data_IF_167229546565
#
_entry.id   IF_167229546565
#
_cell.length_a   1.000
_cell.length_b   1.000
_cell.length_c   1.000
_cell.angle_alpha   90.00
_cell.angle_beta   90.00
_cell.angle_gamma   90.00
#
_symmetry.space_group_name_H-M   'P 1'
#
loop_
_entity.id
_entity.type
_entity.pdbx_description
1 polymer ?
#
# COMPACT_ATOMS: atom_id res chain seq x y z
N UNK A 1 28.54 -34.36 -19.77
CA UNK A 1 27.58 -35.02 -17.99
C UNK A 1 26.79 -33.56 -18.17
N UNK A 2 25.38 -33.57 -17.91
CA UNK A 2 24.76 -32.37 -17.64
C UNK A 2 24.75 -32.26 -15.57
N UNK A 3 25.52 -30.76 -15.23
CA UNK A 3 25.28 -30.53 -13.80
C UNK A 3 23.98 -30.17 -13.55
N UNK A 4 22.98 -30.76 -14.05
CA UNK A 4 21.60 -31.17 -13.19
C UNK A 4 21.57 -32.46 -12.93
N UNK A 5 22.31 -33.08 -13.94
CA UNK A 5 21.96 -35.11 -13.55
C UNK A 5 22.83 -35.16 -12.37
N UNK A 6 23.57 -34.71 -12.01
CA UNK A 6 24.78 -34.63 -10.94
C UNK A 6 24.49 -34.95 -9.25
N UNK A 7 22.94 -33.61 -9.45
CA UNK A 7 22.33 -33.18 -8.03
C UNK A 7 21.84 -34.54 -8.01
N UNK A 8 21.65 -34.76 -7.22
CA UNK A 8 20.90 -36.34 -6.51
C UNK A 8 19.30 -35.92 -6.67
N UNK A 9 18.53 -36.92 -6.57
CA UNK A 9 16.95 -36.82 -6.97
C UNK A 9 16.51 -36.38 -5.89
N UNK A 10 15.49 -35.38 -5.94
CA UNK A 10 14.66 -34.68 -5.20
C UNK A 10 15.23 -33.01 -5.03
N UNK A 11 16.55 -32.30 -5.87
CA UNK A 11 16.90 -31.00 -5.48
C UNK A 11 16.16 -30.04 -5.91
N UNK A 12 15.42 -30.32 -6.51
CA UNK A 12 14.33 -29.16 -7.35
C UNK A 12 13.08 -28.77 -5.85
N UNK A 13 13.14 -30.08 -4.87
CA UNK A 13 12.31 -29.00 -3.73
C UNK A 13 13.41 -27.52 -2.97
N UNK A 14 14.17 -28.08 -2.98
CA UNK A 14 15.71 -26.77 -2.37
C UNK A 14 15.16 -25.77 -2.75
N UNK A 15 15.01 -25.81 -4.40
CA UNK A 15 14.93 -24.35 -5.15
C UNK A 15 13.64 -23.95 -4.90
N UNK A 16 12.45 -24.99 -4.69
CA UNK A 16 11.13 -24.46 -4.84
C UNK A 16 10.83 -24.07 -3.12
N UNK A 17 11.58 -24.16 -2.18
CA UNK A 17 12.26 -23.49 -0.70
C UNK A 17 12.95 -22.13 -1.19
N UNK A 18 13.36 -22.11 -1.81
CA UNK A 18 14.22 -20.33 -1.91
C UNK A 18 13.18 -19.72 -2.45
N UNK A 19 13.03 -20.45 -3.40
CA UNK A 19 11.90 -19.42 -4.36
C UNK A 19 10.08 -19.00 -3.55
N UNK A 20 10.06 -20.16 -2.55
CA UNK A 20 9.13 -19.12 -1.69
C UNK A 20 9.25 -18.42 -0.65
N UNK A 21 10.22 -18.58 -0.27
CA UNK A 21 10.94 -17.89 0.29
C UNK A 21 11.17 -16.25 -0.06
N UNK A 22 11.50 -16.05 -0.95
CA UNK A 22 11.78 -15.16 -1.41
C UNK A 22 10.43 -14.10 -2.17
N UNK A 23 9.33 -15.37 -2.50
CA UNK A 23 8.08 -14.38 -2.49
C UNK A 23 7.64 -13.95 -1.31
N UNK A 24 7.75 -14.59 0.15
CA UNK A 24 7.43 -14.11 1.10
C UNK A 24 7.84 -12.69 1.53
N UNK A 25 9.49 -12.85 1.78
CA UNK A 25 9.73 -11.62 1.66
C UNK A 25 9.95 -10.11 0.77
N UNK A 26 9.51 -10.82 -0.40
CA UNK A 26 9.19 -9.59 -1.30
C UNK A 26 7.85 -9.33 -1.16
N UNK A 27 6.74 -10.27 -0.79
CA UNK A 27 5.59 -9.71 -0.08
C UNK A 27 5.71 -8.73 1.07
N UNK A 28 5.89 -9.29 2.22
CA UNK A 28 6.10 -8.29 3.44
C UNK A 28 7.36 -7.20 3.14
N UNK A 29 8.04 -6.73 2.11
CA UNK A 29 8.31 -5.42 1.65
C UNK A 29 7.84 -4.73 1.16
N UNK A 30 7.02 -5.08 0.04
CA UNK A 30 5.78 -4.56 -0.55
C UNK A 30 4.86 -4.14 0.48
N UNK A 31 3.99 -4.92 1.63
CA UNK A 31 3.48 -4.11 2.30
C UNK A 31 3.96 -3.60 3.05
N UNK A 32 5.59 -3.02 3.53
CA UNK A 32 5.88 -2.41 4.26
C UNK A 32 6.12 -1.14 3.61
N UNK A 33 6.29 -1.37 2.44
CA UNK A 33 6.68 0.09 1.25
C UNK A 33 5.22 0.51 0.92
N UNK A 34 4.02 -0.44 1.03
CA UNK A 34 2.84 0.39 0.16
C UNK A 34 2.01 0.76 1.69
N UNK A 35 2.74 0.28 2.84
CA UNK A 35 2.39 0.98 4.16
C UNK A 35 3.04 2.56 4.40
N UNK A 36 4.20 3.19 3.80
CA UNK A 36 4.97 3.84 3.85
C UNK A 36 4.40 4.89 3.25
N UNK A 37 4.24 4.75 1.81
CA UNK A 37 3.74 5.34 0.54
C UNK A 37 2.16 5.50 0.37
N UNK A 38 1.37 5.79 1.63
CA UNK A 38 0.20 5.69 1.67
C UNK A 38 -0.61 5.10 0.46
N UNK A 39 -0.23 3.81 0.16
CA UNK A 39 -1.33 2.53 -0.98
C UNK A 39 -2.06 2.08 -0.35
N UNK A 40 -2.07 2.00 0.78
CA UNK A 40 -3.56 1.22 1.65
C UNK A 40 -4.16 2.09 1.90
N UNK A 41 -5.01 2.47 1.31
CA UNK A 41 -6.35 3.44 1.26
C UNK A 41 -7.31 2.92 2.18
N UNK A 42 -7.28 2.47 3.65
CA UNK A 42 -7.94 2.17 4.48
C UNK A 42 -9.83 2.72 4.50
N UNK A 43 -9.40 3.58 3.62
CA UNK A 43 -10.72 4.97 3.13
C UNK A 43 -11.41 4.79 2.04
N UNK A 44 -11.36 3.62 1.14
CA UNK A 44 -11.75 3.47 0.41
C UNK A 44 -13.61 3.06 0.94
N UNK A 45 -13.53 2.96 1.88
CA UNK A 45 -15.04 2.57 1.82
C UNK A 45 -15.55 3.66 2.75
N UNK A 46 -14.92 5.26 3.19
CA UNK A 46 -15.57 5.86 3.14
C UNK A 46 -15.65 7.14 2.41
N UNK A 47 -14.97 6.91 1.05
CA UNK A 47 -14.89 7.94 0.17
C UNK A 47 -16.00 7.70 -0.88
N UNK A 48 -17.08 7.01 -0.52
CA UNK A 48 -18.36 7.03 -1.08
C UNK A 48 -19.73 7.27 -0.32
N UNK A 49 -19.61 7.58 0.21
CA UNK A 49 -20.02 8.13 1.42
C UNK A 49 -20.38 9.66 1.40
N UNK A 50 -21.75 9.90 1.07
CA UNK A 50 -21.69 11.36 1.01
C UNK A 50 -23.32 11.93 2.00
N UNK A 51 -23.20 12.95 2.54
CA UNK A 51 -24.08 13.51 3.17
C UNK A 51 -25.35 13.36 3.46
N UNK A 52 -26.13 13.22 2.59
CA UNK A 52 -27.45 12.09 2.15
C UNK A 52 -27.36 10.77 2.09
N UNK A 53 -26.18 9.99 2.24
CA UNK A 53 -25.87 8.61 3.41
C UNK A 53 -26.26 8.59 4.72
N UNK A 54 -26.39 9.99 5.73
CA UNK A 54 -25.88 9.61 6.92
C UNK A 54 -26.96 9.02 7.42
N UNK A 55 -28.44 8.61 6.68
CA UNK A 55 -29.30 7.94 7.15
C UNK A 55 -28.57 6.14 7.67
N UNK A 56 -28.07 5.98 6.35
CA UNK A 56 -27.97 4.40 6.13
C UNK A 56 -26.26 4.32 7.05
N UNK A 57 -25.86 4.74 7.74
CA UNK A 57 -24.69 4.86 8.97
C UNK A 57 -25.06 5.23 10.37
N UNK A 58 -24.50 4.32 11.41
CA UNK A 58 -24.70 4.56 12.44
C UNK A 58 -23.74 6.33 13.08
N UNK A 59 -24.35 6.58 13.58
CA UNK A 59 -23.57 8.06 14.05
C UNK A 59 -21.96 7.79 14.40
N UNK A 60 -21.34 7.02 15.01
CA UNK A 60 -20.13 6.54 15.34
C UNK A 60 -19.37 6.72 14.13
N UNK A 61 -19.87 5.77 13.17
CA UNK A 61 -19.62 5.07 11.60
C UNK A 61 -19.38 6.66 11.12
N UNK A 62 -20.74 7.88 10.68
CA UNK A 62 -20.37 9.01 10.00
C UNK A 62 -19.51 9.92 10.86
N UNK A 63 -19.11 9.98 11.84
CA UNK A 63 -18.01 11.09 12.44
C UNK A 63 -16.68 10.57 12.38
N UNK A 64 -16.81 8.78 12.12
CA UNK A 64 -15.17 8.31 11.64
C UNK A 64 -15.27 8.30 10.13
N UNK A 65 -15.88 8.42 9.63
CA UNK A 65 -15.97 8.79 7.66
C UNK A 65 -15.54 10.54 7.83
N UNK A 66 -16.22 11.59 8.64
CA UNK A 66 -15.73 12.71 8.30
C UNK A 66 -14.03 13.23 8.80
N UNK A 67 -13.66 12.20 9.66
CA UNK A 67 -12.44 12.52 10.50
C UNK A 67 -11.47 11.48 9.36
N UNK A 68 -11.95 10.95 8.68
CA UNK A 68 -11.32 10.00 7.58
C UNK A 68 -10.93 11.20 6.08
N UNK A 69 -12.08 11.74 5.74
CA UNK A 69 -11.92 13.35 4.70
C UNK A 69 -11.17 14.09 5.14
N UNK A 70 -10.81 14.31 6.27
CA UNK A 70 -10.12 15.71 7.01
C UNK A 70 -8.45 15.12 7.01
N UNK A 71 -8.57 13.67 7.10
CA UNK A 71 -7.15 13.14 7.11
C UNK A 71 -7.07 13.38 5.87
N UNK A 72 -7.23 12.77 5.14
CA UNK A 72 -7.24 13.10 3.14
C UNK A 72 -6.58 13.90 3.05
N UNK A 73 -7.80 14.81 3.09
CA UNK A 73 -7.43 16.26 2.44
C UNK A 73 -5.87 17.00 3.01
N UNK A 74 -5.77 16.85 4.19
CA UNK A 74 -4.70 17.23 4.57
C UNK A 74 -3.33 16.48 4.26
N UNK A 75 -3.31 15.26 3.87
CA UNK A 75 -2.41 14.64 3.31
C UNK A 75 -2.29 14.98 1.63
N UNK A 76 -3.08 15.01 0.80
CA UNK A 76 -3.36 15.94 -0.37
C UNK A 76 -2.54 17.57 -0.15
N UNK A 77 -3.04 17.97 0.59
CA UNK A 77 -2.09 19.39 0.62
C UNK A 77 -0.82 19.23 0.90
N UNK A 78 -0.12 18.22 2.16
CA UNK A 78 1.32 17.88 1.94
C UNK A 78 1.95 17.78 0.96
N UNK A 79 1.21 16.68 0.29
CA UNK A 79 1.80 16.35 -1.15
C UNK A 79 2.11 17.72 -2.38
N UNK A 80 0.62 18.58 -2.40
CA UNK A 80 0.69 19.42 -3.36
C UNK A 80 1.60 20.45 -3.05
N UNK A 81 2.06 20.56 -1.51
CA UNK A 81 2.96 21.47 -0.75
C UNK A 81 4.50 21.53 -1.64
N UNK A 82 4.77 19.80 -1.08
CA UNK A 82 5.81 19.22 -1.26
C UNK A 82 6.44 19.22 -3.20
N UNK A 83 5.35 19.18 -3.81
CA UNK A 83 5.48 19.55 -5.66
C UNK A 83 5.70 20.47 -5.74
N UNK A 84 5.26 21.40 -4.89
CA UNK A 84 5.56 23.08 -5.44
C UNK A 84 6.67 23.51 -4.96
N UNK A 85 6.94 23.11 -3.61
CA UNK A 85 8.37 23.21 -3.40
C UNK A 85 9.39 22.66 -4.51
N UNK A 86 9.15 21.33 -4.67
CA UNK A 86 10.52 20.64 -5.55
C UNK A 86 10.29 21.56 -6.92
N UNK A 87 9.35 22.33 -7.31
CA UNK A 87 9.28 22.52 -8.86
C UNK A 87 9.52 23.81 -8.57
N UNK A 88 9.06 24.70 -7.06
CA UNK A 88 10.04 25.68 -7.10
C UNK A 88 12.11 25.63 -6.84
N UNK A 89 11.72 24.92 -6.38
CA UNK A 89 13.91 24.57 -6.62
C UNK A 89 14.74 23.87 -7.96
N UNK A 90 13.55 23.73 -8.77
CA UNK A 90 14.13 22.96 -9.67
C UNK A 90 14.23 24.37 -10.78
N UNK A 91 13.08 25.21 -10.95
CA UNK A 91 13.60 26.86 -11.56
C UNK A 91 14.46 27.74 -11.29
N UNK A 92 15.24 27.50 -9.91
CA UNK A 92 16.14 27.93 -9.50
C UNK A 92 17.12 27.61 -9.74
#
# INVERSE_FOLDING_TARGET
MNYLDSLGDGWTIYLWLVVGALIIAASIYGIRWASRNEQFDEDIKYLVFTESDKDKMTPEEFAKSRQVLTTQEASRERMLKQQQDEERNRAA
#
